data_IF_018879831617
#
_entry.id   IF_018879831617
#
_cell.length_a   1.000
_cell.length_b   1.000
_cell.length_c   1.000
_cell.angle_alpha   90.00
_cell.angle_beta   90.00
_cell.angle_gamma   90.00
#
_symmetry.space_group_name_H-M   'P 1'
#
loop_
_entity.id
_entity.type
_entity.pdbx_description
1 polymer ?
#
# COMPACT_ATOMS: atom_id res chain seq x y z
N UNK A 1 23.02 -18.73 19.58
CA UNK A 1 21.96 -18.15 18.11
C UNK A 1 20.70 -18.76 17.95
N UNK A 2 19.93 -17.58 18.68
CA UNK A 2 18.66 -17.98 17.89
C UNK A 2 18.13 -17.70 17.01
N UNK A 3 17.97 -18.71 16.00
CA UNK A 3 17.58 -18.85 14.74
C UNK A 3 15.49 -18.70 15.25
N UNK A 4 15.51 -17.37 15.73
CA UNK A 4 13.86 -16.86 15.61
C UNK A 4 13.94 -16.90 14.06
N UNK A 5 12.88 -18.17 14.31
CA UNK A 5 11.83 -18.08 12.92
C UNK A 5 10.99 -16.56 13.18
N UNK A 6 11.87 -15.84 12.61
CA UNK A 6 11.00 -14.71 12.62
C UNK A 6 9.74 -14.49 11.43
N UNK A 7 8.52 -14.96 11.85
CA UNK A 7 7.69 -15.06 11.01
C UNK A 7 7.63 -14.31 9.85
N UNK A 8 7.22 -14.78 9.11
CA UNK A 8 6.97 -13.93 7.49
C UNK A 8 6.40 -12.66 7.71
N UNK A 9 6.76 -11.60 7.31
CA UNK A 9 5.64 -10.35 8.00
C UNK A 9 5.55 -9.89 6.54
N UNK A 10 3.83 -9.77 6.52
CA UNK A 10 3.50 -8.90 5.12
C UNK A 10 3.31 -7.81 5.11
N UNK A 11 3.63 -6.91 4.11
CA UNK A 11 3.49 -5.07 4.33
C UNK A 11 2.64 -4.96 2.98
N UNK A 12 1.66 -4.10 3.34
CA UNK A 12 0.54 -3.46 2.87
C UNK A 12 1.06 -1.88 2.25
N UNK A 13 0.37 -1.21 1.22
CA UNK A 13 0.23 -0.01 0.82
C UNK A 13 -1.00 0.31 1.06
N UNK A 14 -1.78 0.97 2.39
CA UNK A 14 -3.15 1.80 1.89
C UNK A 14 -3.34 2.92 0.40
N UNK A 15 -4.23 2.67 0.14
CA UNK A 15 -4.40 3.59 -0.99
C UNK A 15 -6.03 4.44 -0.10
N UNK A 16 -5.63 5.46 0.17
CA UNK A 16 -7.00 6.29 0.25
C UNK A 16 -8.10 6.12 -1.59
N UNK A 17 -9.34 6.32 -1.16
CA UNK A 17 -10.24 6.23 -2.23
C UNK A 17 -9.95 7.11 -3.08
N UNK A 18 -9.62 8.68 -2.79
CA UNK A 18 -9.36 9.88 -3.28
C UNK A 18 -7.92 9.89 -4.04
N UNK A 19 -7.59 9.21 -3.74
CA UNK A 19 -5.69 8.83 -4.48
C UNK A 19 -5.43 10.01 -6.01
N UNK A 20 -6.70 8.65 -6.84
CA UNK A 20 -6.64 9.04 -7.93
C UNK A 20 -7.20 10.62 -8.42
N UNK A 21 -7.85 10.68 -7.68
CA UNK A 21 -8.20 12.41 -7.83
C UNK A 21 -8.53 13.54 -7.05
N UNK A 22 -7.42 13.22 -6.33
CA UNK A 22 -6.44 14.46 -5.98
C UNK A 22 -5.47 15.42 -6.65
N UNK A 23 -5.18 16.95 -6.65
CA UNK A 23 -4.91 17.48 -7.61
C UNK A 23 -3.26 17.43 -8.36
N UNK A 24 -2.81 16.76 -7.01
CA UNK A 24 -1.55 16.43 -6.83
C UNK A 24 -1.09 15.11 -8.53
N UNK A 25 -2.06 14.07 -8.34
CA UNK A 25 -2.27 12.78 -9.43
C UNK A 25 -2.92 13.42 -10.64
N UNK A 26 -4.29 14.10 -10.57
CA UNK A 26 -4.31 15.17 -11.83
C UNK A 26 -3.45 15.47 -12.73
N UNK A 27 -2.76 16.08 -11.82
CA UNK A 27 -1.97 17.13 -12.71
C UNK A 27 -0.50 16.21 -13.24
N UNK A 28 0.17 15.04 -12.34
CA UNK A 28 0.55 13.76 -12.65
C UNK A 28 0.24 13.62 -13.97
N UNK A 29 -0.76 13.08 -13.99
CA UNK A 29 -1.54 11.88 -15.10
C UNK A 29 -1.72 12.93 -16.28
N UNK A 30 -1.62 14.62 -16.31
CA UNK A 30 -1.66 15.17 -17.59
C UNK A 30 -0.42 15.52 -18.21
N UNK A 31 0.83 14.94 -17.24
CA UNK A 31 2.07 15.50 -17.72
C UNK A 31 2.34 14.32 -19.02
N UNK A 32 3.58 14.23 -19.93
CA UNK A 32 3.94 13.65 -20.59
C UNK A 32 4.34 12.15 -20.05
N UNK A 33 3.96 10.85 -20.50
CA UNK A 33 3.86 9.74 -20.06
C UNK A 33 3.29 9.84 -18.47
N UNK A 34 1.77 10.23 -18.02
CA UNK A 34 1.38 10.70 -17.28
C UNK A 34 0.85 9.47 -16.11
N UNK A 35 0.56 8.47 -16.63
CA UNK A 35 0.21 7.28 -16.41
C UNK A 35 1.35 6.27 -15.75
N UNK A 36 2.73 6.32 -16.82
CA UNK A 36 3.65 6.01 -16.15
C UNK A 36 4.10 6.37 -15.21
N UNK A 37 4.29 7.74 -14.94
CA UNK A 37 4.74 8.45 -13.82
C UNK A 37 4.18 7.99 -12.54
N UNK A 38 2.86 7.96 -12.93
CA UNK A 38 1.94 7.56 -11.59
C UNK A 38 2.23 6.10 -11.10
N UNK A 39 2.44 5.63 -11.76
CA UNK A 39 3.19 3.99 -11.63
C UNK A 39 4.19 3.94 -11.26
N UNK A 40 5.25 4.59 -11.61
CA UNK A 40 6.51 4.86 -10.87
C UNK A 40 6.72 5.51 -9.20
N UNK A 41 5.68 6.46 -9.36
CA UNK A 41 5.71 7.25 -7.49
C UNK A 41 4.77 5.64 -6.58
N UNK A 42 3.60 5.06 -7.15
CA UNK A 42 3.20 3.57 -6.94
C UNK A 42 4.65 2.60 -6.27
N UNK A 43 5.58 2.64 -7.37
CA UNK A 43 6.17 1.59 -7.51
C UNK A 43 7.65 1.92 -6.12
N UNK A 44 7.53 3.75 -6.52
CA UNK A 44 8.69 3.94 -5.34
C UNK A 44 7.72 4.02 -3.77
N UNK A 45 6.84 4.05 -3.56
CA UNK A 45 5.61 3.82 -2.15
C UNK A 45 6.18 2.61 -1.93
N UNK A 46 5.87 1.65 -3.06
CA UNK A 46 6.59 -0.04 -2.47
C UNK A 46 7.44 -0.43 -1.83
N UNK A 47 8.71 -0.22 -2.63
CA UNK A 47 9.52 -0.03 -2.24
C UNK A 47 10.42 1.13 -0.58
N UNK A 48 9.40 1.72 -0.36
CA UNK A 48 9.35 2.28 0.98
C UNK A 48 9.02 2.30 1.79
N UNK A 49 8.07 1.11 1.97
CA UNK A 49 7.01 0.91 3.32
C UNK A 49 7.92 0.24 3.74
N UNK A 50 9.07 -0.87 3.79
CA UNK A 50 9.59 -1.89 4.18
C UNK A 50 10.82 -0.42 4.64
N UNK A 51 11.34 0.36 4.37
CA UNK A 51 12.35 1.24 5.03
C UNK A 51 11.77 2.68 5.49
N UNK A 52 11.20 2.45 5.92
CA UNK A 52 10.33 3.69 6.88
C UNK A 52 10.62 4.84 5.58
N UNK A 53 9.69 4.73 4.67
CA UNK A 53 9.43 5.51 3.71
C UNK A 53 10.98 6.79 2.79
N UNK A 54 12.24 5.78 3.80
CA UNK A 54 13.18 6.22 2.49
C UNK A 54 13.65 4.98 1.80
N UNK A 55 14.10 5.50 0.65
CA UNK A 55 14.92 5.10 -0.78
C UNK A 55 16.86 5.31 -0.03
N UNK A 56 17.44 4.79 -0.52
CA UNK A 56 18.58 4.90 -0.41
C UNK A 56 19.75 5.19 -1.67
N UNK A 57 19.88 6.27 -1.55
CA UNK A 57 21.39 5.94 -2.81
C UNK A 57 22.83 5.29 -2.14
N UNK A 58 22.77 4.65 -3.14
CA UNK A 58 23.86 3.70 -3.24
C UNK A 58 25.11 3.88 -3.50
N UNK A 59 25.43 4.79 -4.35
CA UNK A 59 26.58 5.77 -5.23
C UNK A 59 26.65 4.59 -6.37
N UNK A 60 25.82 3.55 -6.68
CA UNK A 60 26.28 2.72 -8.04
C UNK A 60 26.16 3.28 -9.16
N UNK A 61 24.97 4.32 -9.06
CA UNK A 61 24.46 4.95 -10.56
C UNK A 61 25.55 6.62 -10.09
N UNK A 62 25.07 7.42 -10.93
CA UNK A 62 25.68 8.68 -10.76
C UNK A 62 24.94 9.61 -10.07
N UNK A 63 23.68 9.14 -10.18
CA UNK A 63 22.57 10.05 -9.54
C UNK A 63 21.43 8.89 -8.70
N UNK A 64 20.84 9.41 -8.30
CA UNK A 64 19.43 8.81 -7.16
C UNK A 64 18.41 8.44 -8.20
N UNK A 65 18.47 8.97 -9.34
CA UNK A 65 17.41 9.29 -10.59
C UNK A 65 17.32 7.60 -11.29
N UNK A 66 18.89 7.78 -11.98
CA UNK A 66 19.45 6.72 -12.23
C UNK A 66 19.12 5.33 -11.81
N UNK A 67 19.37 5.21 -10.20
CA UNK A 67 19.65 4.08 -9.19
C UNK A 67 18.67 3.61 -9.20
N UNK A 68 17.30 4.64 -9.40
CA UNK A 68 15.80 4.25 -8.58
C UNK A 68 15.47 3.87 -10.47
N UNK A 69 15.93 4.29 -11.71
CA UNK A 69 15.08 3.66 -12.81
C UNK A 69 16.09 2.04 -13.15
N UNK A 70 16.74 1.99 -12.81
CA UNK A 70 17.26 0.50 -12.74
C UNK A 70 16.98 -0.55 -11.47
N UNK A 71 16.38 0.15 -10.56
CA UNK A 71 15.73 -0.50 -9.42
C UNK A 71 14.38 -0.85 -9.65
N UNK A 72 13.75 -0.03 -10.37
CA UNK A 72 12.28 -0.59 -10.79
C UNK A 72 11.91 -0.35 -12.16
N UNK A 73 12.87 -0.61 -13.00
CA UNK A 73 12.70 -1.12 -14.23
C UNK A 73 11.69 -0.30 -15.36
N UNK A 74 12.26 1.25 -14.97
CA UNK A 74 12.01 2.22 -15.69
C UNK A 74 12.92 3.17 -16.62
N UNK A 75 12.28 3.62 -17.39
CA UNK A 75 13.13 4.69 -17.86
C UNK A 75 13.76 5.61 -17.27
N UNK A 76 14.70 6.18 -17.12
CA UNK A 76 15.81 7.21 -16.32
C UNK A 76 14.86 9.00 -16.47
N UNK A 77 14.30 9.19 -17.36
CA UNK A 77 13.55 10.45 -18.07
C UNK A 77 12.33 10.75 -16.71
N UNK A 78 11.51 9.07 -17.20
CA UNK A 78 10.15 9.09 -16.59
C UNK A 78 10.48 9.57 -14.74
N UNK A 79 11.60 8.70 -14.50
CA UNK A 79 12.06 8.83 -13.04
C UNK A 79 12.40 10.13 -12.35
N UNK A 80 13.15 10.58 -13.58
CA UNK A 80 13.44 11.91 -13.04
C UNK A 80 12.23 13.06 -13.38
N UNK A 81 11.36 13.06 -14.41
CA UNK A 81 10.29 13.94 -14.35
C UNK A 81 9.12 13.50 -13.04
N UNK A 82 8.97 12.66 -13.07
CA UNK A 82 8.32 11.85 -11.48
C UNK A 82 8.81 12.40 -10.29
N UNK A 83 10.15 12.19 -9.66
CA UNK A 83 11.20 13.08 -8.81
C UNK A 83 10.70 14.57 -8.88
N UNK A 84 11.27 15.32 -9.75
CA UNK A 84 10.88 16.44 -10.07
C UNK A 84 9.56 17.37 -9.70
N UNK A 85 8.22 16.44 -10.04
CA UNK A 85 7.18 16.90 -10.10
C UNK A 85 6.88 16.21 -8.04
N UNK A 86 7.25 15.32 -7.83
CA UNK A 86 7.31 14.86 -6.50
C UNK A 86 7.89 16.00 -5.26
N UNK A 87 8.91 16.33 -6.00
CA UNK A 87 9.36 16.91 -4.64
C UNK A 87 9.63 18.09 -4.88
N UNK A 88 8.68 19.07 -6.20
CA UNK A 88 8.11 20.33 -6.35
C UNK A 88 6.56 20.67 -5.24
N UNK A 89 6.17 19.35 -5.62
CA UNK A 89 5.16 19.47 -4.80
C UNK A 89 5.12 19.19 -3.33
N UNK A 90 6.09 18.38 -2.93
CA UNK A 90 6.00 17.99 -1.34
C UNK A 90 5.95 17.12 -1.33
N UNK A 91 5.90 16.27 -1.81
CA UNK A 91 5.18 14.53 -1.83
C UNK A 91 6.15 13.73 -1.77
N UNK A 92 7.65 14.27 -1.82
CA UNK A 92 8.92 13.70 -1.75
C UNK A 92 9.54 14.45 -1.18
N UNK A 93 10.61 14.64 -0.50
CA UNK A 93 11.84 15.26 0.18
C UNK A 93 13.21 14.80 0.24
N UNK A 94 14.01 14.92 -0.69
CA UNK A 94 15.33 14.79 -0.63
C UNK A 94 16.45 15.02 0.53
N UNK A 95 17.18 14.04 1.12
CA UNK A 95 18.25 14.15 2.18
C UNK A 95 19.26 14.63 1.40
N UNK A 96 20.17 15.06 2.77
CA UNK A 96 22.05 15.42 2.34
C UNK A 96 22.56 14.70 2.15
N UNK A 97 22.64 13.56 2.18
CA UNK A 97 23.01 11.99 1.94
C UNK A 97 22.50 11.32 0.61
N UNK A 98 21.56 12.55 0.16
CA UNK A 98 21.15 11.81 -1.38
C UNK A 98 20.03 11.11 -1.49
N UNK A 99 19.16 10.32 -0.20
CA UNK A 99 18.11 9.86 0.07
C UNK A 99 17.32 10.48 -0.41
N UNK A 100 16.24 9.72 -0.76
CA UNK A 100 14.75 10.47 -0.68
C UNK A 100 14.24 9.79 -0.01
N UNK A 101 12.71 10.21 0.55
CA UNK A 101 12.32 10.09 1.66
C UNK A 101 10.68 10.36 1.27
N UNK A 102 9.50 9.80 1.43
CA UNK A 102 8.13 9.93 1.14
C UNK A 102 7.27 9.75 2.11
N UNK A 103 6.86 10.60 3.08
CA UNK A 103 6.08 10.95 4.24
C UNK A 103 4.49 10.00 3.93
N UNK A 104 3.92 10.20 2.48
CA UNK A 104 2.98 9.02 2.18
C UNK A 104 2.83 7.55 2.55
N UNK A 105 4.32 6.99 2.05
CA UNK A 105 4.93 6.06 2.47
C UNK A 105 4.54 5.36 3.85
N UNK A 106 5.02 6.62 4.84
CA UNK A 106 5.08 5.95 6.39
C UNK A 106 3.79 6.48 7.23
N UNK A 107 2.60 7.03 6.73
CA UNK A 107 1.36 7.12 6.77
C UNK A 107 0.39 6.08 6.64
N UNK A 108 0.64 5.68 5.53
CA UNK A 108 -0.30 4.58 4.70
C UNK A 108 0.38 3.43 4.92
N UNK A 109 1.69 2.90 5.74
CA UNK A 109 1.96 1.19 5.42
C UNK A 109 1.55 0.46 6.35
N UNK A 110 0.78 -0.61 6.27
CA UNK A 110 0.36 -1.45 7.14
C UNK A 110 1.40 -2.69 6.84
N UNK A 111 1.73 -3.13 8.44
CA UNK A 111 2.35 -4.78 8.48
C UNK A 111 1.51 -5.72 9.41
N UNK A 112 1.37 -6.86 8.98
CA UNK A 112 1.15 -7.84 9.26
C UNK A 112 1.76 -9.17 9.45
N UNK A 113 1.93 -9.95 10.63
CA UNK A 113 2.75 -11.42 10.82
C UNK A 113 1.57 -12.50 10.03
N UNK A 114 2.19 -13.34 9.60
CA UNK A 114 1.69 -14.93 9.22
C UNK A 114 0.38 -15.10 10.37
N UNK A 115 0.81 -15.41 11.39
CA UNK A 115 0.11 -15.32 12.51
C UNK A 115 -1.24 -14.68 12.69
N UNK A 116 -0.96 -13.46 12.78
CA UNK A 116 -1.92 -12.50 12.68
C UNK A 116 -3.01 -12.56 11.74
N UNK A 117 -2.74 -12.46 10.58
CA UNK A 117 -3.43 -12.94 9.03
C UNK A 117 -4.29 -13.63 9.34
N UNK A 118 -3.66 -15.31 9.56
CA UNK A 118 -4.22 -16.50 9.66
C UNK A 118 -5.61 -16.24 11.28
N UNK A 119 -5.00 -15.63 12.58
CA UNK A 119 -6.20 -14.95 13.26
C UNK A 119 -7.39 -14.37 12.97
N UNK A 120 -6.56 -13.19 11.85
CA UNK A 120 -8.16 -12.52 11.32
C UNK A 120 -8.58 -13.22 10.27
N UNK A 121 -8.55 -13.64 9.55
CA UNK A 121 -9.02 -15.02 8.74
C UNK A 121 -9.80 -15.83 9.35
N UNK A 122 -9.50 -16.65 10.33
CA UNK A 122 -10.44 -17.67 11.06
C UNK A 122 -11.09 -16.90 11.82
N UNK A 123 -11.25 -15.33 12.43
CA UNK A 123 -11.96 -14.80 12.83
C UNK A 123 -13.05 -14.43 11.97
N UNK A 124 -12.73 -13.57 10.63
CA UNK A 124 -14.10 -13.52 9.81
C UNK A 124 -14.68 -14.56 9.14
N UNK A 125 -13.80 -16.08 8.91
CA UNK A 125 -14.77 -16.94 8.72
C UNK A 125 -15.88 -17.18 9.99
N UNK A 126 -15.77 -17.23 11.20
CA UNK A 126 -16.43 -17.49 12.56
C UNK A 126 -17.58 -16.50 11.88
N UNK A 127 -16.93 -14.95 12.13
CA UNK A 127 -17.95 -14.00 12.28
C UNK A 127 -19.37 -14.10 10.90
N UNK A 128 -18.46 -14.72 9.69
CA UNK A 128 -19.42 -15.52 8.05
C UNK A 128 -20.39 -16.72 8.75
N UNK A 129 -19.73 -17.80 9.44
CA UNK A 129 -20.86 -18.51 9.97
C UNK A 129 -22.08 -18.30 10.85
N UNK A 130 -21.42 -17.41 11.99
CA UNK A 130 -22.50 -17.32 12.92
C UNK A 130 -23.40 -16.20 12.13
N UNK A 131 -23.29 -14.86 11.39
CA UNK A 131 -23.95 -14.38 10.07
C UNK A 131 -25.12 -15.12 9.66
N UNK A 132 -24.80 -15.87 8.80
CA UNK A 132 -25.29 -17.12 8.08
C UNK A 132 -26.10 -17.70 8.48
N UNK A 133 -26.25 -18.14 10.00
CA UNK A 133 -26.51 -19.16 10.86
C UNK A 133 -27.94 -18.14 11.42
N UNK A 134 -27.68 -17.17 11.34
CA UNK A 134 -28.42 -15.65 11.87
C UNK A 134 -29.26 -15.56 11.02
N UNK A 135 -29.11 -15.81 9.55
CA UNK A 135 -30.19 -15.20 8.55
C UNK A 135 -31.25 -16.93 8.54
N UNK A 136 -30.49 -17.89 8.89
CA UNK A 136 -31.87 -19.50 8.91
C UNK A 136 -32.72 -19.06 9.81
N UNK A 137 -32.48 -19.02 11.05
CA UNK A 137 -33.22 -18.67 12.20
C UNK A 137 -35.07 -18.21 12.17
N UNK A 138 -35.20 -17.39 11.15
CA UNK A 138 -36.72 -16.71 11.25
C UNK A 138 -37.98 -17.67 10.92
N UNK A 139 -37.52 -18.74 10.19
CA UNK A 139 -38.59 -19.11 9.28
C UNK A 139 -39.27 -20.46 10.03
N UNK A 140 -38.69 -20.74 11.22
CA UNK A 140 -39.04 -21.90 11.83
C UNK A 140 -40.21 -22.09 12.98
N UNK A 141 -40.35 -20.28 13.59
CA UNK A 141 -41.42 -20.09 14.57
C UNK A 141 -42.72 -19.48 14.06
N UNK A 142 -43.04 -19.37 12.82
CA UNK A 142 -44.81 -18.91 12.54
C UNK A 142 -45.84 -20.13 12.46
N UNK A 143 -45.31 -21.46 13.30
CA UNK A 143 -46.40 -21.89 12.93
C UNK A 143 -46.90 -22.62 14.64
N UNK A 144 -46.82 -22.28 15.74
CA UNK A 144 -46.54 -22.85 16.84
C UNK A 144 -47.68 -21.59 17.54
N UNK A 145 -48.26 -21.06 17.04
CA UNK A 145 -48.96 -19.87 17.29
C UNK A 145 -50.89 -19.98 17.16
N UNK A 146 -50.51 -20.94 16.35
CA UNK A 146 -52.27 -21.47 16.37
C UNK A 146 -52.94 -22.49 17.20
N UNK A 147 -53.48 -22.08 18.10
CA UNK A 147 -54.48 -22.85 18.93
C UNK A 147 -56.11 -23.26 17.69
N UNK A 148 -56.23 -24.09 17.14
CA UNK A 148 -57.43 -24.23 16.95
C UNK A 148 -58.62 -24.13 18.63
N UNK A 149 -59.19 -23.57 18.78
CA UNK A 149 -60.23 -24.01 19.56
C UNK A 149 -61.43 -24.59 19.42
#
# INVERSE_FOLDING_TARGET
>A
MANGTAGKRYYWLRLHDDFFDTLHMKKLRHMENGGTLIIIYQKMLLKAIKTDGALTFSGLEEDIESELALLLGEEVENVRSTLGFLEATGLMKRREDGDVYFPEAVANTGSETASTQRSRECRARAKAREKAASCVTPSAQSDAGVTPV
#
